data_IF_098962509563
#
_entry.id   IF_098962509563
#
_cell.length_a   1.000
_cell.length_b   1.000
_cell.length_c   1.000
_cell.angle_alpha   90.00
_cell.angle_beta   90.00
_cell.angle_gamma   90.00
#
_symmetry.space_group_name_H-M   'P 1'
#
loop_
_entity.id
_entity.type
_entity.pdbx_description
1 polymer ?
#
# COMPACT_ATOMS: atom_id res chain seq x y z
N UNK A 1 -36.62 -26.37 -14.44
CA UNK A 1 -37.57 -26.10 -15.88
C UNK A 1 -37.42 -24.51 -16.29
N UNK A 2 -36.74 -23.56 -15.38
CA UNK A 2 -36.50 -22.22 -16.00
C UNK A 2 -35.05 -21.72 -16.52
N UNK A 3 -34.34 -22.47 -17.02
CA UNK A 3 -33.41 -22.53 -17.90
C UNK A 3 -33.92 -22.14 -19.43
N UNK A 4 -35.47 -22.91 -19.43
CA UNK A 4 -36.12 -22.83 -21.32
C UNK A 4 -36.61 -21.49 -21.09
N UNK A 5 -37.20 -21.33 -19.92
CA UNK A 5 -37.97 -19.62 -20.05
C UNK A 5 -36.45 -18.26 -20.53
N UNK A 6 -35.69 -18.78 -19.92
CA UNK A 6 -34.26 -18.09 -20.43
C UNK A 6 -34.33 -17.69 -21.55
N UNK A 7 -34.13 -19.27 -22.11
CA UNK A 7 -33.97 -18.88 -23.76
C UNK A 7 -34.94 -18.58 -24.18
N UNK A 8 -36.65 -18.85 -23.61
CA UNK A 8 -37.29 -18.33 -24.51
C UNK A 8 -37.05 -16.77 -24.61
N UNK A 9 -37.28 -15.93 -23.49
CA UNK A 9 -36.79 -14.61 -23.48
C UNK A 9 -35.98 -14.00 -24.38
N UNK A 10 -34.66 -14.90 -24.34
CA UNK A 10 -33.55 -14.67 -25.40
C UNK A 10 -33.92 -14.56 -26.76
N UNK A 11 -34.69 -15.45 -27.43
CA UNK A 11 -35.04 -15.78 -28.47
C UNK A 11 -36.53 -14.59 -28.91
N UNK A 12 -37.53 -14.17 -27.92
CA UNK A 12 -38.39 -13.35 -28.78
C UNK A 12 -37.59 -11.72 -28.01
N UNK A 13 -36.29 -11.57 -27.51
CA UNK A 13 -35.86 -10.35 -27.98
C UNK A 13 -35.07 -10.74 -29.08
N UNK A 14 -34.25 -11.41 -29.38
CA UNK A 14 -33.58 -11.89 -30.79
C UNK A 14 -34.70 -11.54 -32.12
N UNK A 15 -35.89 -11.45 -32.14
CA UNK A 15 -36.89 -11.66 -32.94
C UNK A 15 -37.85 -10.13 -33.19
N UNK A 16 -36.89 -9.21 -32.12
CA UNK A 16 -37.25 -7.80 -31.81
C UNK A 16 -38.36 -7.14 -30.84
N UNK A 17 -38.85 -8.31 -30.10
CA UNK A 17 -39.99 -8.49 -29.62
C UNK A 17 -39.28 -8.14 -27.54
N UNK A 18 -38.97 -6.77 -27.30
CA UNK A 18 -38.33 -6.10 -26.51
C UNK A 18 -39.76 -6.56 -25.39
N UNK A 19 -40.16 -6.10 -25.77
CA UNK A 19 -41.65 -6.11 -24.39
C UNK A 19 -41.35 -7.74 -23.97
N UNK A 20 -42.07 -8.29 -24.98
CA UNK A 20 -42.31 -10.14 -24.47
C UNK A 20 -41.37 -10.59 -23.89
N UNK A 21 -39.97 -10.34 -24.38
CA UNK A 21 -38.83 -10.43 -23.98
C UNK A 21 -38.78 -10.10 -21.95
N UNK A 22 -39.11 -9.03 -21.78
CA UNK A 22 -39.12 -8.23 -20.85
C UNK A 22 -39.86 -8.34 -19.68
N UNK A 23 -41.22 -8.82 -20.38
CA UNK A 23 -41.98 -9.90 -19.11
C UNK A 23 -41.43 -11.06 -18.81
N UNK A 24 -40.99 -11.52 -19.64
CA UNK A 24 -40.22 -13.19 -19.93
C UNK A 24 -39.13 -13.22 -18.34
N UNK A 25 -38.33 -12.32 -18.29
CA UNK A 25 -36.92 -11.94 -18.20
C UNK A 25 -37.59 -11.21 -16.38
N UNK A 26 -38.85 -11.22 -16.41
CA UNK A 26 -38.98 -10.21 -15.12
C UNK A 26 -39.93 -11.45 -13.99
N UNK A 27 -40.49 -12.38 -14.99
CA UNK A 27 -41.21 -13.75 -14.00
C UNK A 27 -40.39 -14.90 -13.99
N UNK A 28 -39.03 -14.68 -14.84
CA UNK A 28 -37.91 -15.26 -14.02
C UNK A 28 -36.99 -14.64 -13.11
N UNK A 29 -37.29 -13.72 -13.03
CA UNK A 29 -36.46 -12.81 -11.52
C UNK A 29 -37.45 -12.94 -10.41
N UNK A 30 -39.05 -12.89 -10.58
CA UNK A 30 -39.52 -12.93 -9.56
C UNK A 30 -39.76 -14.35 -8.64
N UNK A 31 -39.45 -15.76 -9.40
CA UNK A 31 -38.52 -16.62 -8.73
C UNK A 31 -37.23 -16.41 -8.75
N UNK A 32 -36.32 -16.30 -9.10
CA UNK A 32 -34.84 -16.20 -8.91
C UNK A 32 -34.25 -14.92 -9.05
N UNK A 33 -34.46 -14.60 -7.93
CA UNK A 33 -34.32 -12.52 -7.84
C UNK A 33 -32.68 -12.47 -7.99
N UNK A 34 -31.87 -13.50 -7.85
CA UNK A 34 -30.15 -12.95 -7.79
C UNK A 34 -29.71 -13.96 -9.39
N UNK A 35 -30.68 -13.80 -10.62
CA UNK A 35 -30.19 -14.82 -11.71
C UNK A 35 -29.43 -13.52 -12.55
N UNK A 36 -28.34 -13.96 -12.64
CA UNK A 36 -27.34 -12.66 -13.24
C UNK A 36 -27.82 -12.52 -14.69
N UNK A 37 -27.60 -13.79 -15.51
CA UNK A 37 -27.98 -13.60 -17.14
C UNK A 37 -29.58 -13.52 -17.15
N UNK A 38 -30.60 -13.39 -16.05
CA UNK A 38 -32.01 -12.73 -16.14
C UNK A 38 -31.69 -11.42 -16.18
N UNK A 39 -31.19 -10.37 -15.11
CA UNK A 39 -30.44 -8.85 -14.86
C UNK A 39 -30.10 -8.34 -16.14
N UNK A 40 -28.75 -9.13 -16.71
CA UNK A 40 -28.22 -8.94 -18.25
C UNK A 40 -29.12 -8.38 -19.25
N UNK A 41 -29.89 -9.62 -19.35
CA UNK A 41 -30.78 -9.48 -20.48
C UNK A 41 -31.78 -8.68 -20.16
N UNK A 42 -32.47 -8.31 -19.00
CA UNK A 42 -33.39 -7.34 -18.87
C UNK A 42 -32.40 -5.67 -19.22
N UNK A 43 -31.46 -5.55 -18.66
CA UNK A 43 -30.73 -4.28 -19.04
C UNK A 43 -30.70 -4.06 -20.47
N UNK A 44 -31.18 -5.20 -22.00
CA UNK A 44 -30.70 -4.87 -22.90
C UNK A 44 -32.40 -4.72 -23.16
N UNK A 45 -33.01 -4.79 -22.50
CA UNK A 45 -34.77 -4.83 -22.79
C UNK A 45 -35.20 -3.54 -22.72
N UNK A 46 -34.65 -2.46 -21.65
CA UNK A 46 -35.17 -1.28 -21.08
C UNK A 46 -34.51 -0.23 -22.05
N UNK A 47 -35.14 1.07 -22.14
CA UNK A 47 -35.18 1.18 -23.08
C UNK A 47 -33.75 3.04 -22.40
N UNK A 48 -34.81 3.23 -21.00
CA UNK A 48 -33.76 4.54 -20.28
C UNK A 48 -32.16 4.14 -19.63
N UNK A 49 -31.60 4.92 -19.82
CA UNK A 49 -29.74 5.10 -19.48
C UNK A 49 -30.15 4.61 -17.68
N UNK A 50 -31.02 5.34 -17.21
CA UNK A 50 -31.08 5.01 -15.42
C UNK A 50 -31.32 3.60 -15.26
N UNK A 51 -32.35 2.84 -16.04
CA UNK A 51 -33.03 1.37 -15.65
C UNK A 51 -32.36 0.74 -16.27
N UNK A 52 -31.82 0.90 -17.26
CA UNK A 52 -29.81 0.15 -18.05
C UNK A 52 -28.71 0.08 -16.76
N UNK A 53 -28.13 0.95 -15.65
CA UNK A 53 -27.68 1.44 -15.01
C UNK A 53 -27.87 0.36 -13.67
N UNK A 54 -29.08 0.08 -13.40
CA UNK A 54 -29.94 -0.36 -12.14
C UNK A 54 -29.76 -2.05 -12.31
N UNK A 55 -29.72 -1.92 -13.84
CA UNK A 55 -30.29 -3.92 -14.03
C UNK A 55 -28.17 -4.42 -14.13
N UNK A 56 -27.58 -3.47 -14.39
CA UNK A 56 -26.20 -3.50 -14.40
C UNK A 56 -25.59 -3.86 -13.23
N UNK A 57 -26.08 -2.75 -11.84
CA UNK A 57 -25.78 -2.46 -10.91
C UNK A 57 -26.31 -4.05 -9.79
N UNK A 58 -27.32 -4.85 -10.20
CA UNK A 58 -27.92 -5.56 -9.59
C UNK A 58 -27.06 -7.06 -10.07
N UNK A 59 -26.91 -6.89 -11.53
CA UNK A 59 -25.64 -8.27 -11.98
C UNK A 59 -24.41 -8.09 -11.28
N UNK A 60 -23.88 -6.47 -11.15
CA UNK A 60 -22.16 -6.63 -10.57
C UNK A 60 -22.56 -7.27 -8.84
N UNK A 61 -23.65 -7.08 -8.43
CA UNK A 61 -23.80 -7.11 -6.90
C UNK A 61 -23.81 -8.85 -6.94
N UNK A 62 -24.51 -9.57 -7.65
CA UNK A 62 -24.43 -11.01 -7.69
C UNK A 62 -23.35 -11.22 -8.21
N UNK A 63 -22.49 -11.10 -9.11
CA UNK A 63 -21.32 -11.43 -10.08
C UNK A 63 -19.95 -9.86 -10.49
N UNK A 64 -19.27 -9.79 -9.37
CA UNK A 64 -18.43 -8.61 -9.50
C UNK A 64 -17.40 -8.56 -10.70
N UNK A 65 -17.25 -9.49 -10.97
CA UNK A 65 -16.40 -9.76 -12.47
C UNK A 65 -17.00 -9.58 -13.66
N UNK A 66 -18.20 -9.94 -13.70
CA UNK A 66 -18.98 -9.92 -15.17
C UNK A 66 -18.22 -8.48 -15.97
N UNK A 67 -17.84 -8.84 -16.87
CA UNK A 67 -16.77 -8.02 -17.97
C UNK A 67 -17.54 -7.38 -18.61
N UNK A 68 -19.20 -7.83 -18.71
CA UNK A 68 -19.89 -7.26 -20.20
C UNK A 68 -20.60 -6.14 -19.09
N UNK A 69 -21.41 -6.52 -17.52
CA UNK A 69 -22.27 -5.48 -17.24
C UNK A 69 -21.05 -3.98 -16.94
N UNK A 70 -19.97 -4.75 -16.41
CA UNK A 70 -18.93 -3.08 -15.96
C UNK A 70 -18.05 -2.35 -17.20
N UNK A 71 -18.31 -2.98 -18.82
CA UNK A 71 -17.76 -2.09 -19.73
C UNK A 71 -19.33 -1.51 -19.92
N UNK A 72 -20.20 -2.02 -20.38
CA UNK A 72 -21.74 -1.35 -20.26
C UNK A 72 -22.19 -0.46 -19.57
N UNK A 73 -21.82 -0.41 -18.01
CA UNK A 73 -22.12 0.38 -17.39
C UNK A 73 -20.68 1.70 -17.10
N UNK A 74 -19.75 1.42 -17.32
CA UNK A 74 -18.80 2.26 -17.80
C UNK A 74 -19.17 3.19 -19.25
N UNK A 75 -19.38 2.58 -20.38
CA UNK A 75 -19.70 3.40 -21.64
C UNK A 75 -21.41 4.45 -20.98
N UNK A 76 -22.40 3.56 -19.97
CA UNK A 76 -23.59 4.85 -20.31
C UNK A 76 -23.09 6.11 -19.29
N UNK A 77 -21.62 5.48 -18.47
CA UNK A 77 -21.04 6.99 -17.83
C UNK A 77 -20.34 7.70 -18.76
N UNK A 78 -19.85 7.53 -19.62
CA UNK A 78 -19.32 8.57 -20.45
C UNK A 78 -19.97 9.40 -21.03
N UNK A 79 -21.11 8.56 -21.86
CA UNK A 79 -22.35 9.54 -22.68
C UNK A 79 -22.99 10.35 -22.22
N UNK A 80 -22.82 10.72 -20.60
CA UNK A 80 -23.30 12.23 -19.59
C UNK A 80 -22.31 13.29 -19.90
N UNK A 81 -21.22 13.04 -20.66
CA UNK A 81 -20.52 14.72 -20.75
C UNK A 81 -21.10 15.86 -22.11
N UNK A 82 -21.24 16.48 -21.77
CA UNK A 82 -21.75 17.99 -22.75
C UNK A 82 -20.38 18.56 -23.16
N UNK A 83 -20.28 18.43 -24.42
CA UNK A 83 -19.29 19.16 -25.07
C UNK A 83 -19.53 20.96 -25.24
N UNK A 84 -18.85 21.56 -24.75
CA UNK A 84 -18.55 23.14 -24.99
C UNK A 84 -17.72 23.81 -25.82
N UNK A 85 -17.97 24.54 -26.37
CA UNK A 85 -17.49 25.65 -27.32
C UNK A 85 -17.07 26.78 -26.33
N UNK A 86 -15.52 27.50 -26.56
CA UNK A 86 -15.00 28.58 -26.01
C UNK A 86 -15.54 29.95 -26.25
N UNK A 87 -15.80 30.61 -25.89
CA UNK A 87 -15.78 32.25 -26.11
C UNK A 87 -15.38 32.94 -24.68
N UNK A 88 -14.45 34.07 -25.35
CA UNK A 88 -13.02 34.22 -24.48
C UNK A 88 -13.63 35.50 -23.84
N UNK A 89 -13.59 36.18 -22.62
CA UNK A 89 -13.99 37.24 -21.65
C UNK A 89 -12.67 38.42 -21.55
N UNK A 90 -13.39 39.21 -21.30
CA UNK A 90 -12.65 40.50 -20.16
C UNK A 90 -13.69 41.25 -19.64
N UNK A 91 -13.01 41.62 -18.17
CA UNK A 91 -13.65 42.73 -17.15
C UNK A 91 -15.24 42.30 -16.55
N UNK A 92 -14.92 41.59 -15.82
CA UNK A 92 -15.83 42.48 -14.25
C UNK A 92 -17.09 43.39 -14.35
N UNK A 93 -17.49 43.16 -15.65
CA UNK A 93 -18.62 44.52 -15.75
C UNK A 93 -19.30 43.38 -16.76
N UNK A 94 -20.68 42.87 -16.43
CA UNK A 94 -21.50 41.62 -17.28
C UNK A 94 -22.39 42.98 -18.36
N UNK A 95 -22.15 42.97 -19.33
CA UNK A 95 -22.70 44.16 -20.29
C UNK A 95 -23.83 42.89 -20.91
N UNK A 96 -25.14 43.56 -21.27
CA UNK A 96 -25.99 43.34 -21.82
C UNK A 96 -25.68 42.89 -23.17
N UNK A 97 -25.67 41.78 -23.82
CA UNK A 97 -24.96 41.67 -25.19
C UNK A 97 -26.44 42.11 -26.73
N UNK A 98 -27.33 42.56 -26.19
CA UNK A 98 -28.45 43.47 -27.09
C UNK A 98 -28.12 44.83 -27.14
N UNK A 99 -27.50 45.40 -25.93
CA UNK A 99 -27.73 46.86 -26.07
C UNK A 99 -26.47 47.08 -25.20
N UNK A 100 -25.20 46.42 -25.05
CA UNK A 100 -23.70 47.16 -24.18
C UNK A 100 -24.32 47.84 -22.98
N UNK A 101 -25.39 47.59 -22.66
CA UNK A 101 -25.71 48.37 -21.21
C UNK A 101 -25.02 47.15 -19.49
N UNK A 102 -24.38 47.70 -18.86
CA UNK A 102 -23.95 47.26 -17.86
C UNK A 102 -25.71 46.75 -16.80
N UNK A 103 -25.23 45.29 -17.11
CA UNK A 103 -26.24 44.51 -16.15
C UNK A 103 -25.61 44.29 -14.45
N UNK A 104 -26.78 44.53 -13.67
CA UNK A 104 -26.85 44.27 -12.32
C UNK A 104 -26.34 43.18 -12.20
N UNK A 105 -25.89 42.19 -10.80
CA UNK A 105 -25.89 41.29 -9.85
C UNK A 105 -26.38 40.11 -10.16
N UNK A 106 -26.00 38.69 -10.51
CA UNK A 106 -26.75 37.57 -11.52
C UNK A 106 -27.81 36.89 -9.98
N UNK A 107 -29.13 36.80 -10.17
CA UNK A 107 -29.94 36.43 -8.80
C UNK A 107 -29.84 35.06 -8.45
N UNK A 108 -29.62 34.19 -7.55
CA UNK A 108 -29.81 32.94 -7.15
C UNK A 108 -29.59 31.78 -7.87
N UNK A 109 -30.43 32.23 -9.39
CA UNK A 109 -30.89 31.35 -9.98
C UNK A 109 -29.83 31.80 -11.50
N UNK A 110 -29.14 32.55 -11.49
CA UNK A 110 -28.01 32.89 -12.22
C UNK A 110 -28.77 33.66 -13.31
N UNK A 111 -30.10 34.14 -13.57
CA UNK A 111 -30.86 34.80 -14.46
C UNK A 111 -30.36 36.18 -13.91
N UNK A 112 -30.45 37.01 -15.09
CA UNK A 112 -30.11 38.36 -15.18
C UNK A 112 -30.73 39.26 -16.29
N UNK A 113 -32.31 39.94 -15.97
CA UNK A 113 -32.55 40.82 -16.58
C UNK A 113 -31.76 42.02 -17.05
N UNK A 114 -31.75 42.86 -18.14
CA UNK A 114 -31.32 44.27 -18.58
C UNK A 114 -32.04 44.70 -18.45
N UNK A 115 -31.92 46.16 -17.25
CA UNK A 115 -32.83 46.76 -16.70
C UNK A 115 -33.06 48.32 -17.90
N UNK A 116 -32.40 48.10 -19.05
CA UNK A 116 -32.53 49.34 -19.92
C UNK A 116 -33.40 48.67 -21.38
N UNK A 117 -33.22 47.33 -21.76
CA UNK A 117 -33.38 46.91 -22.65
C UNK A 117 -34.86 45.65 -22.53
N UNK A 118 -34.34 45.28 -21.69
CA UNK A 118 -35.86 43.62 -20.61
C UNK A 118 -35.32 42.51 -21.25
N UNK A 119 -33.78 42.57 -22.21
CA UNK A 119 -33.27 41.32 -22.57
C UNK A 119 -32.84 40.31 -21.26
N UNK A 120 -33.35 39.23 -21.02
CA UNK A 120 -32.91 38.08 -19.73
C UNK A 120 -31.78 37.61 -20.44
N UNK A 121 -30.58 36.97 -19.55
CA UNK A 121 -29.67 36.14 -19.74
C UNK A 121 -29.16 35.68 -18.79
N UNK A 122 -28.81 34.21 -18.78
CA UNK A 122 -28.34 33.46 -17.73
C UNK A 122 -26.81 33.72 -17.53
N UNK A 123 -26.82 33.73 -16.32
CA UNK A 123 -25.02 34.05 -15.70
C UNK A 123 -24.83 33.00 -15.27
N UNK A 124 -23.75 32.17 -15.71
CA UNK A 124 -22.97 30.90 -14.92
C UNK A 124 -21.66 31.42 -14.09
N UNK A 125 -21.61 31.58 -13.20
CA UNK A 125 -20.18 32.00 -12.50
C UNK A 125 -19.11 30.80 -13.10
N UNK A 126 -18.02 31.65 -13.41
CA UNK A 126 -16.96 30.45 -13.70
C UNK A 126 -16.40 29.58 -12.65
N UNK A 127 -17.26 28.02 -13.14
CA UNK A 127 -17.34 27.10 -12.51
C UNK A 127 -15.97 26.54 -11.45
N UNK A 128 -14.75 27.30 -11.89
CA UNK A 128 -13.58 26.63 -11.74
C UNK A 128 -12.66 27.20 -10.40
N UNK A 129 -13.46 28.50 -10.34
CA UNK A 129 -13.00 29.31 -9.08
C UNK A 129 -13.57 28.48 -7.29
N UNK A 130 -14.79 27.94 -7.85
CA UNK A 130 -15.55 27.16 -6.84
C UNK A 130 -15.02 26.03 -6.57
N UNK A 131 -14.82 24.94 -7.70
CA UNK A 131 -14.41 23.46 -7.77
C UNK A 131 -13.33 23.43 -6.67
N UNK A 132 -12.02 24.55 -7.24
CA UNK A 132 -10.83 24.43 -6.87
C UNK A 132 -10.73 24.77 -5.59
N UNK A 133 -11.42 25.33 -4.90
CA UNK A 133 -12.16 25.71 -3.13
C UNK A 133 -12.58 24.65 -2.78
N UNK A 134 -13.46 24.15 -3.43
CA UNK A 134 -13.77 22.51 -2.80
C UNK A 134 -12.46 21.70 -2.68
N UNK A 135 -11.70 21.43 -3.50
CA UNK A 135 -10.64 20.70 -3.71
C UNK A 135 -9.45 20.77 -2.43
N UNK A 136 -8.84 22.56 -2.52
CA UNK A 136 -8.30 22.40 -1.26
C UNK A 136 -8.82 22.48 0.06
N UNK A 137 -10.66 22.48 -0.04
CA UNK A 137 -11.12 21.72 1.54
C UNK A 137 -10.86 20.93 1.63
N UNK A 138 -11.36 20.08 0.81
CA UNK A 138 -11.49 18.39 0.87
C UNK A 138 -10.12 17.87 0.66
N UNK A 139 -9.02 18.43 0.51
CA UNK A 139 -7.57 17.93 0.71
C UNK A 139 -7.56 17.71 2.23
N UNK A 140 -7.39 19.67 2.99
CA UNK A 140 -7.48 19.45 4.23
C UNK A 140 -8.40 18.72 5.32
N UNK A 141 -9.54 18.33 4.92
CA UNK A 141 -10.40 17.67 5.70
C UNK A 141 -9.78 16.22 5.42
N UNK A 142 -9.30 15.49 4.30
CA UNK A 142 -8.75 14.40 3.83
C UNK A 142 -7.44 14.01 5.05
N UNK A 143 -6.34 15.00 5.08
CA UNK A 143 -5.72 15.28 5.93
C UNK A 143 -5.59 15.16 7.41
N UNK A 144 -6.98 15.53 7.63
CA UNK A 144 -7.35 16.02 9.13
C UNK A 144 -7.69 14.23 9.29
N UNK A 145 -8.28 13.57 8.60
CA UNK A 145 -8.98 12.69 8.90
C UNK A 145 -7.83 11.01 9.07
N UNK A 146 -6.88 11.28 7.87
CA UNK A 146 -5.32 10.58 7.75
C UNK A 146 -4.83 10.84 9.58
N UNK A 147 -4.70 12.24 10.14
CA UNK A 147 -4.25 12.14 11.36
C UNK A 147 -5.03 11.87 12.77
N UNK A 148 -6.09 12.00 12.48
CA UNK A 148 -7.27 11.45 13.15
C UNK A 148 -7.70 9.42 12.99
N UNK A 149 -6.27 9.14 12.56
CA UNK A 149 -7.09 7.48 11.72
C UNK A 149 -8.48 7.15 11.43
N UNK A 150 -9.01 8.32 10.86
CA UNK A 150 -10.12 7.82 10.05
C UNK A 150 -9.66 7.42 8.58
N UNK A 151 -9.54 6.12 8.35
CA UNK A 151 -8.87 6.04 7.03
C UNK A 151 -10.05 5.59 6.07
N UNK A 152 -11.24 5.84 6.75
CA UNK A 152 -12.16 4.62 5.47
C UNK A 152 -12.92 6.71 5.23
N UNK A 153 -12.77 7.89 5.96
CA UNK A 153 -13.54 8.97 5.77
C UNK A 153 -12.43 9.61 4.98
N UNK A 154 -11.14 9.35 5.59
CA UNK A 154 -9.82 10.28 4.04
C UNK A 154 -9.80 9.57 3.21
N UNK A 155 -10.30 8.49 2.48
CA UNK A 155 -10.89 7.86 0.78
C UNK A 155 -11.79 8.36 0.92
N UNK A 156 -12.82 8.38 1.17
CA UNK A 156 -13.62 9.24 0.94
C UNK A 156 -13.60 10.62 0.57
N UNK A 157 -13.09 11.76 0.93
CA UNK A 157 -12.80 12.78 0.60
C UNK A 157 -11.36 12.85 -0.69
N UNK A 158 -10.96 11.74 -0.32
CA UNK A 158 -9.35 11.73 -1.47
C UNK A 158 -10.66 11.03 -2.86
N UNK A 159 -11.34 10.33 -2.87
CA UNK A 159 -12.70 10.14 -3.93
C UNK A 159 -13.22 11.40 -4.33
N UNK A 160 -13.68 12.03 -3.82
CA UNK A 160 -14.11 13.53 -4.47
C UNK A 160 -13.31 14.14 -4.82
N UNK A 161 -11.91 14.39 -3.71
CA UNK A 161 -11.04 15.35 -5.25
C UNK A 161 -11.01 14.51 -6.50
N UNK A 162 -10.47 13.40 -6.62
CA UNK A 162 -10.34 12.77 -8.02
C UNK A 162 -11.66 12.70 -8.38
N UNK A 163 -12.71 12.85 -8.49
CA UNK A 163 -14.07 12.94 -9.16
C UNK A 163 -14.14 14.86 -9.60
N UNK A 164 -13.19 15.47 -9.07
CA UNK A 164 -13.12 17.21 -9.52
C UNK A 164 -11.91 16.87 -9.81
N UNK A 165 -10.33 16.28 -10.27
CA UNK A 165 -9.38 16.37 -10.48
C UNK A 165 -8.41 15.26 -10.47
N UNK A 166 -9.33 14.06 -11.53
CA UNK A 166 -8.70 12.92 -11.40
C UNK A 166 -7.22 12.95 -11.57
N UNK A 167 -6.10 14.29 -12.07
CA UNK A 167 -4.67 13.80 -11.79
C UNK A 167 -4.32 14.96 -10.23
N UNK A 168 -5.11 14.59 -9.34
CA UNK A 168 -4.72 15.43 -8.45
C UNK A 168 -3.63 14.18 -7.50
N UNK A 169 -2.65 15.11 -7.74
CA UNK A 169 -1.09 14.23 -7.07
C UNK A 169 -1.51 13.63 -5.34
N UNK A 170 -2.09 14.94 -4.40
CA UNK A 170 -2.06 14.89 -3.42
C UNK A 170 -3.42 13.68 -2.64
N UNK A 171 -4.46 13.67 -3.91
CA UNK A 171 -5.25 12.83 -3.69
C UNK A 171 -5.19 11.28 -3.97
N UNK A 172 -4.28 11.21 -4.71
CA UNK A 172 -3.42 9.76 -4.66
C UNK A 172 -3.00 8.95 -3.58
N UNK A 173 -1.88 10.15 -3.25
CA UNK A 173 -1.07 9.77 -2.43
C UNK A 173 -1.71 9.79 -0.53
N UNK A 174 -2.69 10.35 -0.36
CA UNK A 174 -3.66 10.19 0.79
C UNK A 174 -4.51 8.88 0.64
N UNK A 175 -5.06 8.64 -0.45
CA UNK A 175 -5.82 7.72 -0.76
C UNK A 175 -5.02 6.35 -0.84
N UNK A 176 -3.77 6.16 -1.06
CA UNK A 176 -2.67 5.45 -1.03
C UNK A 176 -2.79 5.03 0.47
N UNK A 177 -2.21 6.20 1.50
CA UNK A 177 -1.68 5.87 2.70
C UNK A 177 -2.94 5.25 3.63
N UNK A 178 -4.14 6.14 2.92
CA UNK A 178 -5.54 5.36 3.99
C UNK A 178 -5.64 4.10 3.34
N UNK A 179 -5.87 3.92 2.38
CA UNK A 179 -6.15 2.29 2.29
C UNK A 179 -5.01 1.27 2.63
N UNK A 180 -3.79 1.65 2.90
CA UNK A 180 -3.27 0.68 3.45
C UNK A 180 -3.04 0.66 4.97
N UNK A 181 -3.73 1.80 5.72
CA UNK A 181 -4.07 1.64 6.80
C UNK A 181 -4.95 0.73 7.26
N UNK A 182 -6.30 0.55 6.01
CA UNK A 182 -7.02 -0.30 6.62
C UNK A 182 -6.88 -1.93 5.90
N UNK A 183 -5.54 -1.98 6.10
CA UNK A 183 -5.00 -3.40 5.84
C UNK A 183 -5.63 -4.30 7.25
N UNK A 184 -5.69 -5.45 6.94
CA UNK A 184 -6.36 -6.84 7.63
C UNK A 184 -5.34 -8.44 7.66
N UNK A 185 -5.39 -9.04 8.11
CA UNK A 185 -4.30 -10.29 7.71
C UNK A 185 -5.64 -11.05 6.70
N UNK A 186 -6.73 -10.86 6.81
CA UNK A 186 -7.86 -11.37 6.10
C UNK A 186 -7.36 -10.73 4.49
N UNK A 187 -7.29 -9.43 4.69
CA UNK A 187 -7.09 -8.74 3.52
C UNK A 187 -6.17 -7.16 3.43
N UNK A 188 -5.23 -8.00 2.98
CA UNK A 188 -3.47 -7.11 2.67
C UNK A 188 -4.06 -6.57 1.56
N UNK A 189 -3.94 -4.96 2.06
CA UNK A 189 -4.10 -3.68 1.07
C UNK A 189 -2.84 -2.81 0.06
N UNK A 190 -2.11 -3.78 0.97
CA UNK A 190 -0.65 -2.77 0.01
C UNK A 190 -0.46 -2.31 -0.96
N UNK A 191 -0.47 -3.79 -1.69
CA UNK A 191 -0.64 -3.84 -3.54
C UNK A 191 -1.71 -2.54 -4.16
N UNK A 192 -2.88 -2.66 -3.26
CA UNK A 192 -4.14 -1.54 -3.30
C UNK A 192 -3.25 -0.36 -3.54
N UNK A 193 -2.27 -0.03 -2.11
CA UNK A 193 -2.11 1.22 -1.97
C UNK A 193 -0.49 1.39 -2.85
N UNK A 194 -0.05 0.34 -2.92
CA UNK A 194 0.99 0.90 -4.43
C UNK A 194 0.74 1.28 -5.48
N UNK A 195 -0.63 0.49 -6.18
CA UNK A 195 -1.53 1.26 -7.44
C UNK A 195 -1.70 2.49 -7.45
N UNK A 196 -1.73 3.03 -6.07
CA UNK A 196 -1.89 4.28 -6.05
C UNK A 196 -0.98 5.28 -6.20
N UNK A 197 0.26 4.90 -5.63
CA UNK A 197 1.06 5.48 -5.74
C UNK A 197 1.77 5.66 -6.78
N UNK A 198 1.79 4.67 -7.91
CA UNK A 198 2.08 4.31 -9.49
C UNK A 198 1.34 5.17 -9.85
N UNK A 199 0.20 5.89 -9.61
CA UNK A 199 -0.89 6.98 -10.11
C UNK A 199 -0.17 7.94 -10.26
N UNK A 200 -0.08 8.49 -8.59
CA UNK A 200 0.82 9.61 -8.23
C UNK A 200 2.06 10.04 -8.67
N UNK A 201 3.03 8.70 -9.12
CA UNK A 201 4.25 9.13 -10.25
C UNK A 201 4.15 9.18 -11.54
N UNK A 202 3.11 8.80 -12.24
CA UNK A 202 2.62 8.86 -13.47
C UNK A 202 2.36 10.45 -13.49
N UNK A 203 1.67 11.12 -12.44
CA UNK A 203 1.18 12.78 -12.69
C UNK A 203 2.74 13.65 -12.89
N UNK A 204 3.37 13.23 -11.36
CA UNK A 204 4.46 13.99 -10.84
C UNK A 204 5.29 13.34 -10.41
N UNK A 205 6.68 12.39 -11.73
CA UNK A 205 7.34 11.22 -11.46
C UNK A 205 8.59 11.68 -10.27
N UNK A 206 8.80 13.42 -10.47
CA UNK A 206 10.15 14.08 -9.61
C UNK A 206 9.82 14.14 -8.61
N UNK A 207 7.95 13.46 -7.93
CA UNK A 207 7.69 14.09 -6.40
C UNK A 207 8.60 13.21 -5.23
N UNK A 208 9.58 13.82 -4.26
CA UNK A 208 10.27 13.43 -3.02
C UNK A 208 9.10 12.52 -2.44
N UNK A 209 7.67 13.07 -2.34
CA UNK A 209 6.73 12.50 -1.12
C UNK A 209 6.22 10.97 -2.07
N UNK A 210 6.44 10.65 -3.03
CA UNK A 210 6.67 9.24 -3.78
C UNK A 210 7.42 8.46 -2.82
N UNK A 211 8.91 8.59 -2.81
CA UNK A 211 10.03 7.79 -2.55
C UNK A 211 9.70 8.01 -0.74
N UNK A 212 9.15 8.92 -0.39
CA UNK A 212 8.76 9.07 1.04
C UNK A 212 7.64 8.36 1.28
N UNK A 213 6.72 8.17 0.82
CA UNK A 213 5.50 7.37 0.96
C UNK A 213 5.92 5.84 0.77
N UNK A 214 6.49 5.55 -0.51
CA UNK A 214 7.07 4.16 -0.66
C UNK A 214 7.75 3.54 0.73
N UNK A 215 8.37 4.44 1.13
CA UNK A 215 9.23 3.78 1.76
C UNK A 215 8.75 3.95 3.29
N UNK A 216 7.32 4.54 4.11
CA UNK A 216 6.87 4.79 5.14
C UNK A 216 6.01 3.54 5.03
N UNK A 217 5.28 3.20 3.60
CA UNK A 217 4.31 1.95 3.70
C UNK A 217 5.05 0.88 3.67
N UNK A 218 6.45 0.89 3.13
CA UNK A 218 6.97 -0.78 2.99
C UNK A 218 7.30 -0.78 4.53
N UNK A 219 8.28 0.18 5.23
CA UNK A 219 8.75 -0.06 6.69
C UNK A 219 7.11 -0.36 7.27
N UNK A 220 6.29 -0.12 6.93
CA UNK A 220 4.82 -0.07 7.64
C UNK A 220 4.55 -1.93 8.17
N UNK A 221 4.49 -2.18 6.55
CA UNK A 221 4.03 -3.54 5.99
C UNK A 221 5.13 -4.52 6.67
N UNK A 222 6.33 -4.30 6.60
CA UNK A 222 7.17 -5.17 7.08
C UNK A 222 7.33 -5.00 8.27
N UNK A 223 6.76 -3.93 9.65
CA UNK A 223 6.44 -3.98 11.40
C UNK A 223 5.82 -4.91 11.04
N UNK A 224 4.52 -4.95 10.30
CA UNK A 224 2.99 -5.52 10.42
C UNK A 224 3.08 -7.36 10.30
N UNK A 225 4.29 -7.28 9.51
CA UNK A 225 4.68 -8.97 9.41
C UNK A 225 5.64 -9.40 10.81
N UNK A 226 6.59 -8.70 10.95
CA UNK A 226 7.22 -8.53 12.23
C UNK A 226 6.02 -9.10 13.65
N UNK A 227 5.50 -8.06 13.67
CA UNK A 227 4.15 -8.62 14.42
C UNK A 227 3.73 -9.48 14.29
N UNK A 228 3.08 -10.11 13.31
CA UNK A 228 1.88 -11.29 13.20
C UNK A 228 2.92 -12.55 13.23
N UNK A 229 4.22 -12.57 12.60
CA UNK A 229 5.67 -13.47 13.01
C UNK A 229 5.67 -13.63 14.48
N UNK A 230 5.70 -12.78 15.40
CA UNK A 230 5.89 -12.71 16.76
C UNK A 230 4.48 -13.12 17.34
N UNK A 231 3.43 -12.94 16.76
CA UNK A 231 1.90 -13.62 17.72
C UNK A 231 2.12 -15.24 17.45
N UNK A 232 2.62 -15.83 15.97
CA UNK A 232 2.36 -17.00 15.82
C UNK A 232 3.94 -17.89 16.41
N UNK A 233 4.58 -17.14 16.53
CA UNK A 233 5.74 -17.94 17.57
C UNK A 233 5.56 -17.67 19.03
N UNK A 234 4.56 -17.06 19.81
CA UNK A 234 4.48 -16.93 20.92
C UNK A 234 3.48 -17.93 21.03
N UNK A 235 2.40 -18.48 20.00
CA UNK A 235 1.57 -19.05 19.81
C UNK A 235 1.69 -20.66 19.61
N UNK A 236 2.88 -20.77 19.27
CA UNK A 236 3.74 -21.88 18.74
C UNK A 236 4.27 -22.56 20.67
N UNK A 237 4.83 -21.72 21.13
CA UNK A 237 5.79 -21.72 22.49
C UNK A 237 4.80 -22.23 23.46
N UNK A 238 3.66 -21.47 23.59
CA UNK A 238 2.10 -22.07 24.54
C UNK A 238 1.77 -23.45 24.08
N UNK A 239 1.78 -23.86 22.73
CA UNK A 239 1.16 -25.01 22.68
C UNK A 239 2.43 -26.21 22.70
N UNK A 240 3.51 -25.86 22.57
CA UNK A 240 4.40 -26.44 23.08
C UNK A 240 4.96 -26.71 24.40
N UNK A 241 4.16 -25.52 25.76
CA UNK A 241 4.40 -25.92 27.01
C UNK A 241 2.90 -26.27 27.32
N UNK A 242 2.33 -26.54 26.71
CA UNK A 242 0.90 -27.56 27.05
C UNK A 242 0.96 -28.65 26.80
N UNK A 243 2.09 -29.20 26.51
CA UNK A 243 1.96 -31.07 26.01
C UNK A 243 3.45 -30.80 27.19
N UNK A 244 4.27 -30.31 27.20
CA UNK A 244 5.15 -30.08 27.91
C UNK A 244 4.62 -30.41 29.53
N UNK A 245 3.63 -29.37 29.81
CA UNK A 245 3.00 -29.28 31.67
C UNK A 245 1.86 -30.17 31.86
N UNK A 246 1.58 -31.06 31.07
CA UNK A 246 0.39 -31.85 31.35
C UNK A 246 1.00 -33.06 32.12
N UNK A 247 2.89 -33.25 32.74
CA UNK A 247 3.43 -34.36 33.23
C UNK A 247 3.39 -33.71 34.44
N UNK A 248 2.53 -33.89 34.94
CA UNK A 248 2.57 -33.12 36.88
C UNK A 248 2.11 -34.36 37.76
N UNK A 249 1.62 -35.10 37.02
CA UNK A 249 1.24 -36.70 38.25
C UNK A 249 2.32 -37.87 37.45
N UNK A 250 2.93 -38.87 38.62
CA UNK A 250 3.37 -38.99 38.25
C UNK A 250 3.44 -40.85 38.16
N UNK A 251 2.29 -40.59 37.06
CA UNK A 251 1.98 -42.42 37.09
C UNK A 251 1.52 -42.83 35.54
N UNK A 252 1.14 -42.17 34.87
CA UNK A 252 0.66 -42.49 32.86
C UNK A 252 1.05 -41.91 32.13
N UNK A 253 1.48 -40.76 32.75
CA UNK A 253 1.52 -39.63 31.34
C UNK A 253 3.09 -39.63 30.65
N UNK A 254 3.18 -40.40 29.33
CA UNK A 254 4.07 -40.22 28.72
C UNK A 254 4.67 -38.95 28.06
N UNK A 255 5.60 -38.05 28.69
CA UNK A 255 6.12 -37.18 27.96
C UNK A 255 6.66 -37.48 26.65
N UNK A 256 5.84 -37.06 26.01
CA UNK A 256 6.26 -37.38 24.64
C UNK A 256 6.90 -35.76 23.98
N UNK A 257 8.01 -35.75 23.87
CA UNK A 257 8.35 -34.51 22.98
C UNK A 257 8.31 -35.05 21.60
N UNK A 258 8.10 -35.95 21.14
CA UNK A 258 7.98 -35.72 19.83
C UNK A 258 6.21 -35.26 19.24
N UNK A 259 5.37 -35.48 20.16
CA UNK A 259 3.87 -34.99 19.82
C UNK A 259 4.15 -33.35 20.32
N UNK A 260 4.60 -32.76 21.30
CA UNK A 260 4.75 -31.44 21.54
C UNK A 260 5.47 -30.24 20.43
N UNK A 261 6.55 -31.44 19.90
CA UNK A 261 7.07 -30.53 18.28
C UNK A 261 6.17 -31.25 17.43
N UNK A 262 5.68 -31.85 16.73
CA UNK A 262 4.49 -31.94 15.84
C UNK A 262 3.45 -31.18 15.51
N UNK A 263 3.08 -30.90 17.06
CA UNK A 263 1.79 -29.95 17.28
C UNK A 263 2.71 -28.60 17.43
N UNK A 264 3.40 -28.10 17.67
CA UNK A 264 4.12 -26.80 17.42
C UNK A 264 4.72 -26.35 16.22
N UNK A 265 5.23 -27.05 15.53
CA UNK A 265 5.77 -26.93 14.09
C UNK A 265 5.10 -26.09 13.00
N UNK A 266 3.75 -26.61 13.36
CA UNK A 266 2.91 -25.71 12.25
C UNK A 266 3.08 -23.83 12.34
N UNK A 267 3.16 -23.74 13.67
CA UNK A 267 2.89 -22.22 13.89
C UNK A 267 4.11 -21.49 14.09
N UNK A 268 5.11 -22.56 14.04
CA UNK A 268 7.14 -21.97 14.35
C UNK A 268 7.39 -21.09 12.49
N UNK A 269 6.39 -22.55 11.38
CA UNK A 269 6.94 -22.58 10.39
C UNK A 269 5.87 -21.48 9.66
N UNK A 270 4.69 -20.83 10.44
CA UNK A 270 3.79 -19.74 10.08
C UNK A 270 4.26 -18.49 10.13
N UNK A 271 4.93 -18.41 11.29
CA UNK A 271 6.34 -17.40 12.19
C UNK A 271 7.44 -17.16 11.07
N UNK A 272 7.69 -18.20 10.58
CA UNK A 272 9.08 -17.88 10.18
C UNK A 272 8.88 -17.45 8.29
N UNK A 273 7.84 -18.04 7.81
CA UNK A 273 7.19 -17.48 6.24
C UNK A 273 6.54 -15.96 6.92
N UNK A 274 6.27 -15.44 7.76
CA UNK A 274 6.05 -13.86 7.89
C UNK A 274 7.35 -13.10 8.18
N UNK A 275 8.19 -13.73 9.11
CA UNK A 275 9.68 -13.31 8.72
C UNK A 275 9.99 -12.72 7.53
N UNK A 276 10.07 -13.93 6.57
CA UNK A 276 10.85 -13.72 5.31
C UNK A 276 9.74 -12.75 4.93
N UNK A 277 8.48 -12.87 4.62
CA UNK A 277 7.59 -11.87 3.87
C UNK A 277 7.90 -10.62 4.20
N UNK A 278 8.35 -10.21 5.82
CA UNK A 278 9.20 -9.02 6.38
C UNK A 278 10.42 -9.06 5.55
N UNK A 279 11.24 -9.36 5.17
CA UNK A 279 12.61 -9.29 4.85
C UNK A 279 12.68 -9.28 3.33
N UNK A 280 11.11 -9.30 2.39
CA UNK A 280 10.32 -8.80 1.59
C UNK A 280 10.72 -7.50 0.92
N UNK A 281 10.57 -6.61 2.24
CA UNK A 281 10.04 -4.87 2.37
C UNK A 281 11.53 -4.85 2.69
N UNK A 282 11.93 -5.22 3.42
CA UNK A 282 13.68 -4.86 3.89
C UNK A 282 14.45 -5.49 4.50
N UNK A 283 15.79 -5.89 3.08
CA UNK A 283 15.98 -7.21 2.78
C UNK A 283 17.08 -7.40 4.02
N UNK A 284 17.51 -5.98 4.43
CA UNK A 284 18.61 -6.06 5.57
C UNK A 284 18.50 -6.24 6.88
N UNK A 285 17.12 -5.71 6.81
CA UNK A 285 16.70 -5.70 8.46
C UNK A 285 16.88 -6.95 9.54
N UNK A 286 18.10 -6.28 10.60
CA UNK A 286 19.00 -6.73 11.56
C UNK A 286 18.22 -7.53 12.57
N UNK A 287 17.16 -6.71 12.84
CA UNK A 287 15.87 -7.23 14.40
C UNK A 287 15.30 -8.53 13.42
N UNK A 288 14.65 -8.58 12.14
CA UNK A 288 14.01 -9.60 11.35
C UNK A 288 14.64 -10.76 11.57
N UNK A 289 16.32 -10.35 10.64
CA UNK A 289 17.50 -11.41 10.97
C UNK A 289 17.53 -12.01 12.04
N UNK A 290 17.69 -11.20 12.88
CA UNK A 290 17.69 -11.64 14.56
C UNK A 290 16.62 -12.40 14.95
N UNK A 291 15.62 -12.45 14.93
CA UNK A 291 14.60 -13.04 15.02
C UNK A 291 14.65 -14.33 14.38
N UNK A 292 15.00 -14.48 13.14
CA UNK A 292 14.63 -15.62 12.31
C UNK A 292 16.08 -16.73 12.54
N UNK A 293 17.11 -16.21 12.88
CA UNK A 293 18.13 -17.04 13.91
C UNK A 293 17.86 -17.27 15.42
N UNK A 294 17.38 -16.88 15.89
CA UNK A 294 16.35 -17.66 17.04
C UNK A 294 15.72 -18.14 16.86
N UNK A 295 14.52 -17.97 16.01
CA UNK A 295 13.38 -18.95 15.80
C UNK A 295 13.83 -20.21 15.77
N UNK A 296 15.19 -20.57 14.65
CA UNK A 296 15.89 -21.37 14.11
C UNK A 296 16.56 -22.69 14.90
N UNK A 297 17.15 -21.68 16.40
CA UNK A 297 17.76 -21.86 17.34
C UNK A 297 16.45 -22.74 18.28
N UNK A 298 15.29 -21.86 18.76
CA UNK A 298 14.20 -22.59 19.28
C UNK A 298 13.51 -23.42 18.77
N UNK A 299 13.30 -23.81 17.25
CA UNK A 299 12.71 -24.75 16.49
C UNK A 299 13.83 -25.65 15.60
N UNK A 300 14.93 -26.03 16.60
CA UNK A 300 16.33 -26.82 15.76
C UNK A 300 15.99 -28.57 15.67
N UNK A 301 14.61 -28.69 15.24
CA UNK A 301 13.96 -29.88 15.14
C UNK A 301 13.42 -29.60 13.48
N UNK A 302 12.79 -28.85 13.07
CA UNK A 302 12.06 -28.36 11.76
C UNK A 302 13.78 -28.23 10.93
N UNK A 303 13.47 -28.52 9.84
CA UNK A 303 14.08 -28.64 8.61
C UNK A 303 13.87 -27.45 7.81
N UNK A 304 15.01 -26.62 8.16
CA UNK A 304 14.63 -25.16 7.41
C UNK A 304 15.03 -25.19 6.17
N UNK A 305 14.30 -24.53 5.40
CA UNK A 305 14.79 -24.17 3.73
C UNK A 305 16.29 -23.45 3.64
N UNK A 306 16.97 -23.52 2.37
CA UNK A 306 18.14 -23.01 2.13
C UNK A 306 17.86 -21.74 2.20
N UNK A 307 16.80 -20.80 1.84
CA UNK A 307 16.55 -19.57 1.66
C UNK A 307 16.70 -19.30 3.36
N UNK A 308 15.99 -20.25 4.80
CA UNK A 308 16.02 -19.36 5.89
C UNK A 308 17.76 -19.31 6.44
N UNK A 309 18.30 -20.01 6.20
CA UNK A 309 19.85 -20.64 5.66
C UNK A 309 20.85 -19.33 5.07
N UNK A 310 20.35 -19.12 3.89
CA UNK A 310 21.02 -17.74 3.30
C UNK A 310 20.53 -16.55 4.06
N UNK A 311 19.73 -16.76 4.59
CA UNK A 311 19.24 -15.18 5.58
C UNK A 311 19.93 -15.23 6.50
N UNK A 312 20.49 -16.63 7.59
CA UNK A 312 21.30 -16.37 8.62
C UNK A 312 22.72 -16.15 8.14
N UNK A 313 23.41 -16.53 7.15
CA UNK A 313 24.32 -16.31 6.42
C UNK A 313 24.34 -14.70 6.03
N UNK A 314 23.70 -14.38 5.96
CA UNK A 314 23.36 -13.11 5.89
C UNK A 314 23.48 -11.50 6.97
N UNK A 315 22.77 -12.34 7.82
CA UNK A 315 22.75 -11.70 9.44
C UNK A 315 24.79 -11.79 9.85
N UNK A 316 24.91 -12.86 9.52
CA UNK A 316 26.35 -13.02 9.79
C UNK A 316 27.60 -12.09 9.24
N UNK A 317 27.29 -11.47 7.82
CA UNK A 317 27.92 -11.00 7.03
C UNK A 317 27.76 -9.02 7.87
N UNK A 318 26.31 -9.13 7.68
CA UNK A 318 26.02 -7.99 8.41
C UNK A 318 26.87 -7.95 10.00
N UNK A 319 25.93 -8.44 10.33
CA UNK A 319 27.62 -8.73 12.36
C UNK A 319 28.45 -8.20 11.99
N UNK A 320 29.26 -9.20 11.33
CA UNK A 320 30.80 -8.91 10.67
C UNK A 320 31.11 -7.48 10.48
N UNK A 321 30.35 -7.09 9.09
CA UNK A 321 30.41 -5.42 8.75
C UNK A 321 30.14 -4.49 9.54
N UNK A 322 29.51 -4.81 10.71
CA UNK A 322 28.82 -3.65 11.94
C UNK A 322 30.39 -4.39 13.04
N UNK A 323 30.93 -4.95 13.46
CA UNK A 323 31.84 -4.96 14.18
C UNK A 323 32.55 -4.45 13.52
N UNK A 324 33.17 -4.60 12.51
CA UNK A 324 34.36 -4.18 11.45
C UNK A 324 34.46 -2.68 11.65
N UNK A 325 33.08 -2.16 10.97
CA UNK A 325 33.11 -0.28 11.29
C UNK A 325 32.96 -0.01 13.16
N UNK A 326 32.77 -0.63 13.81
CA UNK A 326 32.51 -0.26 15.09
C UNK A 326 34.15 0.16 15.66
N UNK A 327 34.76 -1.18 14.97
CA UNK A 327 36.32 -1.21 15.69
C UNK A 327 37.69 -0.60 15.15
N UNK A 328 36.81 -0.10 13.34
CA UNK A 328 38.21 0.55 13.02
C UNK A 328 38.75 1.62 13.57
N UNK A 329 37.56 2.64 14.33
CA UNK A 329 37.93 3.78 14.79
C UNK A 329 39.04 3.49 15.93
N UNK A 330 38.95 2.68 17.05
CA UNK A 330 39.82 2.23 17.87
C UNK A 330 40.64 2.09 17.46
N UNK A 331 40.90 0.96 16.39
CA UNK A 331 42.69 0.44 15.97
C UNK A 331 43.23 1.67 14.85
N UNK A 332 42.73 2.49 14.51
CA UNK A 332 43.15 3.81 14.15
C UNK A 332 43.81 4.50 15.04
N UNK A 333 43.32 4.44 16.18
CA UNK A 333 44.12 5.01 17.18
C UNK A 333 45.19 4.50 18.04
N UNK A 334 44.65 3.40 18.60
CA UNK A 334 45.97 2.42 18.59
C UNK A 334 47.07 2.58 18.08
N UNK A 335 47.10 2.66 16.36
CA UNK A 335 48.08 3.06 15.34
C UNK A 335 48.68 4.13 15.82
N UNK A 336 47.98 5.12 15.74
CA UNK A 336 47.96 6.47 15.98
C UNK A 336 49.40 6.92 17.11
N UNK A 337 48.72 6.47 18.61
CA UNK A 337 49.24 5.75 19.60
C UNK A 337 50.76 5.05 19.65
N UNK A 338 50.86 4.33 19.30
CA UNK A 338 52.17 3.42 18.68
C UNK A 338 52.87 4.14 17.81
N UNK A 339 52.60 4.91 16.57
CA UNK A 339 53.38 5.89 15.80
C UNK A 339 54.00 6.75 16.79
N UNK A 340 52.93 7.34 17.41
CA UNK A 340 53.60 8.06 18.36
C UNK A 340 55.13 7.77 19.26
N UNK A 341 54.57 6.93 19.94
CA UNK A 341 55.36 5.71 20.90
C UNK A 341 56.75 5.31 20.28
N UNK A 342 56.89 5.24 18.85
CA UNK A 342 57.59 5.04 18.12
C UNK A 342 58.52 6.41 17.72
N UNK A 343 58.07 7.19 17.91
CA UNK A 343 58.74 8.28 16.95
C UNK A 343 59.67 9.33 18.51
N UNK A 344 59.13 9.05 20.06
CA UNK A 344 59.50 8.98 21.38
C UNK A 344 60.66 8.21 21.00
N UNK A 345 60.77 6.89 21.36
CA UNK A 345 61.70 5.81 21.08
C UNK A 345 63.08 6.32 20.17
N UNK A 346 62.87 6.38 18.91
CA UNK A 346 63.82 7.12 18.01
C UNK A 346 64.58 8.27 18.40
N UNK A 347 64.51 8.74 19.67
CA UNK A 347 65.08 9.90 19.85
C UNK A 347 66.01 9.61 21.30
N UNK A 348 65.36 8.62 21.74
CA UNK A 348 65.80 8.00 23.22
C UNK A 348 67.24 7.27 23.06
N UNK A 349 68.19 7.76 23.88
CA UNK A 349 69.22 6.36 23.82
C UNK A 349 69.73 6.04 25.14
N UNK A 350 69.42 4.28 24.96
CA UNK A 350 69.87 3.91 26.21
C UNK A 350 69.65 2.40 25.49
N UNK A 351 70.35 1.13 26.07
CA UNK A 351 70.64 -0.06 26.00
C UNK A 351 69.45 -1.38 25.51
N UNK A 352 68.12 -0.33 25.80
CA UNK A 352 67.14 -2.00 25.29
C UNK A 352 66.53 -0.63 24.72
N UNK A 353 66.79 0.10 23.81
CA UNK A 353 65.99 0.71 23.11
C UNK A 353 65.42 -0.19 22.13
N UNK A 354 66.40 -0.39 21.18
CA UNK A 354 66.68 -1.49 20.22
C UNK A 354 65.91 -2.54 19.70
N UNK A 355 65.42 -3.09 21.12
CA UNK A 355 64.76 -4.21 21.50
C UNK A 355 63.04 -3.43 21.50
N UNK A 356 62.45 -2.31 21.94
CA UNK A 356 61.54 -1.88 22.34
C UNK A 356 60.85 -1.16 20.93
N UNK A 357 62.27 -0.74 20.35
CA UNK A 357 61.73 -0.48 18.49
C UNK A 357 61.37 -1.49 17.79
N UNK A 358 61.85 -2.60 17.84
CA UNK A 358 61.56 -3.61 17.26
C UNK A 358 60.29 -3.93 17.67
N UNK A 359 59.99 -4.43 18.71
CA UNK A 359 58.17 -4.74 19.44
C UNK A 359 57.45 -3.35 19.00
N UNK A 360 57.81 -2.46 19.25
CA UNK A 360 56.96 -1.04 18.72
C UNK A 360 56.76 -1.24 17.13
N UNK A 361 57.32 -1.22 16.50
CA UNK A 361 57.54 -1.24 14.58
C UNK A 361 56.45 -2.75 14.57
N UNK A 362 56.85 -3.92 14.76
CA UNK A 362 55.80 -5.23 14.79
C UNK A 362 54.65 -4.99 15.13
N UNK A 363 54.77 -4.17 16.23
CA UNK A 363 52.60 -3.86 16.52
C UNK A 363 52.14 -2.72 15.16
N UNK A 364 53.08 -1.93 14.99
CA UNK A 364 52.01 -1.17 13.82
C UNK A 364 52.02 -1.76 12.52
N UNK A 365 53.34 -2.52 12.43
CA UNK A 365 53.05 -3.32 11.47
C UNK A 365 51.71 -4.18 11.44
N UNK A 366 51.55 -4.96 12.41
CA UNK A 366 50.15 -5.83 12.74
C UNK A 366 48.96 -5.06 12.88
N UNK A 367 48.77 -4.23 13.57
CA UNK A 367 48.01 -2.82 13.46
C UNK A 367 47.53 -2.42 11.72
N UNK A 368 48.49 -2.05 11.46
CA UNK A 368 47.98 -2.02 9.87
C UNK A 368 47.35 -2.59 8.90
N UNK A 369 47.47 -3.99 8.98
CA UNK A 369 47.28 -5.36 8.51
C UNK A 369 46.11 -5.73 9.09
N UNK A 370 45.61 -5.53 10.31
CA UNK A 370 43.88 -5.87 11.13
C UNK A 370 43.78 -4.32 10.19
N UNK A 371 43.85 -2.88 9.71
CA UNK A 371 43.08 -2.21 9.48
C UNK A 371 42.53 -2.22 8.33
N UNK A 372 43.27 -2.62 7.22
CA UNK A 372 42.69 -2.98 6.10
C UNK A 372 42.57 -4.06 5.80
N UNK A 373 42.23 -5.18 6.79
CA UNK A 373 41.13 -6.25 6.39
C UNK A 373 39.89 -5.99 7.06
N UNK A 374 40.02 -4.87 7.98
CA UNK A 374 38.51 -4.69 8.79
C UNK A 374 37.70 -3.77 7.62
N UNK A 375 38.61 -2.55 6.93
CA UNK A 375 38.34 -1.32 6.30
C UNK A 375 38.10 -2.32 4.56
N UNK A 376 38.28 -3.86 4.39
CA UNK A 376 37.70 -4.48 3.40
C UNK A 376 36.29 -4.64 3.85
N UNK A 377 36.10 -5.36 4.77
CA UNK A 377 35.11 -5.86 5.55
C UNK A 377 34.13 -4.91 5.70
N UNK A 378 34.64 -3.42 6.01
CA UNK A 378 33.21 -2.69 6.20
C UNK A 378 32.69 -2.50 5.05
N UNK A 379 33.51 -2.04 3.50
CA UNK A 379 33.70 -1.82 2.43
C UNK A 379 32.48 -3.02 1.34
N UNK A 380 32.74 -4.02 1.70
CA UNK A 380 31.93 -4.99 1.35
C UNK A 380 30.46 -5.14 1.69
#
# INVERSE_FOLDING_TARGET
>A
MDNANIQTGIQSFKEGNKTGALQIFLKVLEREPNNEIAWLWLAACVDKPEQKRDCFHKVLAINPNNANAQKALAELELQRMPEAKPIPQQGTVLKCPSCGSVMGKPDHTGLVQCSYCGTTITYHPPVEKVERKNIERFLEICKTALAGSNYDEAIQYANKILEIDPENFDAWINKATATFWLTTAANNRFDEAMGYVLKAEQIDKDNPLILETRNSLSLSQNKWYQYLGAQEREHAVKIYNIYVSQVSSITDAIFDPMEAKENSQEYYVKAMDYFLLALSYDSENYETLTRIKNLTQEANWVNWSSAVRDKIRLLERLTQKNMAISNLPNLQRQLQEEQAKLARLKKEKGFFTGIKLDSTTNKIKSLKQQIVQYEKIANS
#
